data_IF_718558020182
#
_entry.id   IF_718558020182
#
_cell.length_a   1.000
_cell.length_b   1.000
_cell.length_c   1.000
_cell.angle_alpha   90.00
_cell.angle_beta   90.00
_cell.angle_gamma   90.00
#
_symmetry.space_group_name_H-M   'P 1'
#
loop_
_entity.id
_entity.type
_entity.pdbx_description
1 polymer ?
#
# COMPACT_ATOMS: atom_id res chain seq x y z
N UNK A 1 6.58 -1.10 18.70
CA UNK A 1 7.83 -0.27 18.87
C UNK A 1 8.16 0.74 19.77
N UNK A 2 8.96 0.92 20.41
CA UNK A 2 9.35 1.81 21.13
C UNK A 2 9.78 3.34 20.03
N UNK A 3 9.09 4.33 20.29
CA UNK A 3 9.06 5.83 19.12
C UNK A 3 10.62 6.29 19.68
N UNK A 4 10.54 6.22 20.80
CA UNK A 4 12.35 6.74 21.92
C UNK A 4 13.42 6.17 20.64
N UNK A 5 13.34 5.22 20.66
CA UNK A 5 14.29 4.18 19.50
C UNK A 5 14.36 4.36 18.36
N UNK A 6 13.63 5.05 18.01
CA UNK A 6 13.39 5.04 16.23
C UNK A 6 14.60 5.84 15.21
N UNK A 7 14.97 7.33 16.59
CA UNK A 7 15.81 8.27 15.81
C UNK A 7 16.98 7.35 15.80
N UNK A 8 17.65 5.96 16.85
CA UNK A 8 18.40 5.49 16.61
C UNK A 8 18.84 3.90 16.02
N UNK A 9 17.90 3.74 15.77
CA UNK A 9 17.71 2.65 15.02
C UNK A 9 17.81 3.11 13.12
N UNK A 10 17.34 4.38 12.73
CA UNK A 10 17.30 4.96 11.69
C UNK A 10 19.08 5.37 11.22
N UNK A 11 19.67 5.87 12.25
CA UNK A 11 20.74 6.33 12.22
C UNK A 11 22.10 4.96 12.28
N UNK A 12 21.09 3.76 12.46
CA UNK A 12 22.15 2.80 12.66
C UNK A 12 22.27 2.56 11.15
N UNK A 13 21.11 2.60 10.54
CA UNK A 13 21.01 2.55 8.72
C UNK A 13 21.68 3.58 7.53
N UNK A 14 21.69 4.09 8.12
CA UNK A 14 22.85 5.88 7.87
C UNK A 14 24.23 5.76 8.15
N UNK A 15 24.64 5.10 9.38
CA UNK A 15 26.14 4.64 9.14
C UNK A 15 26.44 3.43 8.10
N UNK A 16 25.26 2.31 7.75
CA UNK A 16 25.65 1.19 7.10
C UNK A 16 25.87 1.33 5.36
N UNK A 17 24.88 2.57 4.92
CA UNK A 17 24.96 3.10 3.78
C UNK A 17 26.66 4.06 3.66
N UNK A 18 26.94 4.48 4.81
CA UNK A 18 28.38 5.65 5.21
C UNK A 18 29.51 3.71 4.62
N UNK A 19 29.11 3.04 4.85
CA UNK A 19 30.39 1.46 4.92
C UNK A 19 29.80 1.10 3.49
N UNK A 20 28.66 0.96 3.53
CA UNK A 20 28.54 0.67 1.96
C UNK A 20 28.92 1.54 0.39
N UNK A 21 28.77 2.89 1.33
CA UNK A 21 29.37 3.67 -0.34
C UNK A 21 31.28 3.57 -0.29
N UNK A 22 31.52 3.52 1.16
CA UNK A 22 33.48 3.10 1.79
C UNK A 22 33.69 2.50 1.22
N UNK A 23 33.11 1.03 0.83
CA UNK A 23 33.40 -0.18 0.05
C UNK A 23 33.34 -0.11 -1.30
N UNK A 24 32.31 0.73 -1.96
CA UNK A 24 31.84 0.55 -3.53
C UNK A 24 31.16 0.07 -4.03
N UNK A 25 30.81 -1.07 -3.61
CA UNK A 25 30.21 -2.33 -4.08
C UNK A 25 28.89 -2.79 -3.49
N UNK A 26 28.18 -1.52 -4.38
CA UNK A 26 26.50 -1.70 -3.46
C UNK A 26 25.72 -2.85 -4.89
N UNK A 27 25.65 -4.33 -3.97
CA UNK A 27 25.28 -5.40 -5.05
C UNK A 27 24.17 -5.25 -5.07
N UNK A 28 22.87 -4.49 -3.61
CA UNK A 28 21.66 -4.61 -3.37
C UNK A 28 21.10 -4.19 -4.91
N UNK A 29 19.72 -4.64 -4.71
CA UNK A 29 18.81 -4.51 -5.87
C UNK A 29 18.39 -3.10 -6.40
N UNK A 30 17.77 -2.30 -7.06
CA UNK A 30 17.66 -1.29 -7.59
C UNK A 30 15.78 -1.19 -7.62
N UNK A 31 15.35 -0.86 -6.98
CA UNK A 31 13.99 -0.78 -6.91
C UNK A 31 13.22 -0.10 -8.21
N UNK A 32 12.36 -0.72 -8.77
CA UNK A 32 11.56 0.42 -9.76
C UNK A 32 10.08 0.63 -9.22
N UNK A 33 9.94 1.21 -8.24
CA UNK A 33 8.27 1.68 -7.91
C UNK A 33 7.83 1.93 -8.72
N UNK A 34 6.20 1.16 -8.87
CA UNK A 34 5.22 1.27 -9.99
C UNK A 34 3.54 1.81 -8.87
N UNK A 35 3.68 3.11 -9.18
CA UNK A 35 2.17 4.08 -8.60
C UNK A 35 1.03 4.14 -10.12
N UNK A 36 0.27 3.50 -9.49
CA UNK A 36 -0.99 3.76 -11.05
C UNK A 36 -1.60 5.06 -10.31
N UNK A 37 -1.80 5.63 -10.55
CA UNK A 37 -2.87 6.88 -10.10
C UNK A 37 -4.11 6.94 -11.27
N UNK A 38 -5.03 7.52 -10.73
CA UNK A 38 -6.46 8.19 -11.15
C UNK A 38 -6.92 9.24 -10.86
N UNK A 39 -7.01 10.47 -11.38
CA UNK A 39 -7.48 12.04 -10.78
C UNK A 39 -7.30 12.33 -9.65
N UNK A 40 -6.23 11.56 -8.91
CA UNK A 40 -5.43 11.68 -7.14
C UNK A 40 -4.51 11.95 -6.83
N UNK A 41 -4.20 13.55 -7.33
CA UNK A 41 -2.93 14.36 -6.97
C UNK A 41 -2.39 14.01 -6.04
N UNK A 42 -3.19 14.69 -4.76
CA UNK A 42 -3.05 14.24 -3.40
C UNK A 42 -3.07 13.24 -2.79
N UNK A 43 -3.29 12.04 -3.27
CA UNK A 43 -2.73 10.54 -2.49
C UNK A 43 -1.83 10.48 -3.21
N UNK A 44 -1.40 10.88 -4.29
CA UNK A 44 -0.02 10.79 -5.32
C UNK A 44 1.52 11.16 -4.43
N UNK A 45 1.03 12.63 -4.18
CA UNK A 45 2.06 13.55 -3.32
C UNK A 45 2.04 13.51 -2.37
N UNK A 46 1.53 12.72 -1.16
CA UNK A 46 1.12 11.90 0.47
C UNK A 46 2.14 10.68 -0.36
N UNK A 47 1.69 9.43 -0.88
CA UNK A 47 2.53 8.53 -1.28
C UNK A 47 4.27 8.50 -1.54
N UNK A 48 4.08 9.56 -2.50
CA UNK A 48 5.69 10.32 -2.82
C UNK A 48 6.47 10.97 -1.58
N UNK A 49 5.64 11.74 -0.60
CA UNK A 49 6.56 12.10 0.71
C UNK A 49 6.83 11.51 1.34
N UNK A 50 5.71 10.16 2.03
CA UNK A 50 6.30 9.16 2.85
C UNK A 50 7.38 8.45 1.40
N UNK A 51 7.38 8.40 0.72
CA UNK A 51 8.80 7.65 -0.10
C UNK A 51 9.91 8.55 0.31
N UNK A 52 9.97 9.55 0.30
CA UNK A 52 10.51 10.42 0.07
C UNK A 52 11.51 10.43 1.46
N UNK A 53 10.27 10.96 2.96
CA UNK A 53 10.53 10.35 3.98
C UNK A 53 11.25 8.96 4.71
N UNK A 54 11.22 7.95 3.70
CA UNK A 54 11.91 7.02 4.11
C UNK A 54 13.20 6.80 3.40
N UNK A 55 13.77 7.50 2.38
CA UNK A 55 15.02 7.56 1.49
C UNK A 55 15.49 8.30 2.48
N UNK A 56 15.25 9.25 3.23
CA UNK A 56 15.86 10.62 3.96
C UNK A 56 16.51 9.40 5.28
N UNK A 57 15.29 8.95 5.87
CA UNK A 57 15.30 8.58 7.21
C UNK A 57 16.27 7.28 6.80
N UNK A 58 16.76 6.65 5.81
CA UNK A 58 17.26 5.38 5.88
C UNK A 58 18.17 5.33 4.91
N UNK A 59 18.40 6.45 3.84
CA UNK A 59 19.10 7.01 3.38
C UNK A 59 20.21 5.37 1.97
N UNK A 60 18.94 4.39 1.57
CA UNK A 60 19.07 2.93 0.74
C UNK A 60 19.42 3.68 -0.58
N UNK A 61 20.68 3.47 -0.82
CA UNK A 61 21.30 3.57 -2.16
C UNK A 61 21.86 5.36 -2.30
N UNK A 62 22.09 5.62 -0.99
CA UNK A 62 22.13 7.56 -1.56
C UNK A 62 23.60 7.56 -2.14
N UNK A 63 23.72 8.26 -3.13
CA UNK A 63 25.01 8.48 -4.04
C UNK A 63 25.76 10.00 -2.95
N UNK A 64 26.93 10.14 -3.74
CA UNK A 64 27.28 11.58 -3.43
C UNK A 64 26.71 12.94 -3.99
N UNK A 65 25.82 12.83 -4.58
CA UNK A 65 24.98 13.98 -5.46
C UNK A 65 23.92 14.13 -4.42
N UNK A 66 23.64 12.91 -3.77
CA UNK A 66 22.51 13.30 -2.45
C UNK A 66 20.82 12.78 -3.40
N UNK A 67 21.60 12.00 -4.61
CA UNK A 67 20.45 11.36 -5.38
C UNK A 67 20.21 9.45 -4.39
N UNK A 68 18.79 9.25 -4.56
CA UNK A 68 18.54 8.03 -4.45
C UNK A 68 18.72 6.76 -5.28
N UNK A 69 20.23 6.49 -5.74
CA UNK A 69 20.74 6.41 -7.15
C UNK A 69 20.11 4.20 -6.94
N UNK A 70 19.36 3.98 -6.40
CA UNK A 70 19.19 2.94 -6.24
C UNK A 70 17.39 2.62 -6.08
N UNK A 71 16.68 3.84 -6.27
CA UNK A 71 15.17 4.01 -6.15
C UNK A 71 14.81 4.64 -7.63
N UNK A 72 13.69 4.21 -8.16
CA UNK A 72 13.41 4.67 -9.20
C UNK A 72 11.89 4.50 -8.99
N UNK A 73 10.98 5.54 -9.46
CA UNK A 73 9.62 5.64 -9.68
C UNK A 73 9.05 5.90 -10.89
N UNK A 74 7.78 4.64 -11.21
CA UNK A 74 7.23 5.04 -12.42
C UNK A 74 5.85 5.38 -12.35
N UNK A 75 5.00 6.48 -12.56
CA UNK A 75 4.20 7.05 -12.42
C UNK A 75 3.17 6.61 -13.58
N UNK A 76 2.60 5.31 -13.30
CA UNK A 76 1.53 5.24 -14.66
C UNK A 76 -0.04 5.42 -14.64
N UNK A 77 0.03 7.22 -15.18
CA UNK A 77 -1.37 7.77 -15.04
C UNK A 77 -2.71 7.60 -15.79
N UNK A 78 -3.56 6.81 -15.82
CA UNK A 78 -5.13 6.45 -15.40
C UNK A 78 -5.83 7.73 -15.25
N UNK A 79 -5.47 8.91 -15.02
CA UNK A 79 -6.66 10.12 -15.01
C UNK A 79 -7.19 10.37 -16.43
N UNK A 80 -8.29 11.15 -16.67
CA UNK A 80 -9.06 11.95 -17.71
C UNK A 80 -9.17 13.26 -17.66
N UNK A 81 -9.07 13.62 -16.04
CA UNK A 81 -9.16 15.19 -15.49
C UNK A 81 -7.61 15.36 -16.14
N UNK A 82 -8.29 17.13 -17.10
CA UNK A 82 -6.68 17.54 -17.37
C UNK A 82 -6.08 18.17 -15.79
N UNK A 83 -6.76 19.07 -15.59
CA UNK A 83 -6.26 19.39 -14.00
C UNK A 83 -5.62 18.25 -13.32
N UNK A 84 -6.10 17.35 -13.18
CA UNK A 84 -5.07 16.46 -12.49
C UNK A 84 -4.48 15.61 -13.20
N UNK A 85 -4.21 15.15 -14.32
CA UNK A 85 -2.69 15.45 -15.38
C UNK A 85 -1.91 15.79 -15.37
N UNK A 86 -2.01 17.45 -15.14
CA UNK A 86 -1.27 19.08 -14.92
C UNK A 86 -1.11 18.69 -13.64
N UNK A 87 -1.21 18.09 -12.47
CA UNK A 87 -1.10 18.31 -10.92
C UNK A 87 -0.02 17.06 -10.83
N UNK A 88 -0.34 16.04 -11.31
CA UNK A 88 0.43 14.99 -11.21
C UNK A 88 1.50 15.15 -11.98
N UNK A 89 1.92 16.14 -13.27
CA UNK A 89 3.11 16.18 -13.67
C UNK A 89 3.72 17.47 -12.81
N UNK A 90 3.34 18.30 -11.96
CA UNK A 90 4.06 18.98 -11.20
C UNK A 90 4.65 18.33 -10.27
N UNK A 91 3.76 17.40 -9.45
CA UNK A 91 4.14 16.60 -8.34
C UNK A 91 5.18 16.14 -8.47
N UNK A 92 5.39 14.83 -9.89
CA UNK A 92 6.47 14.30 -10.24
C UNK A 92 7.89 15.28 -10.31
N UNK A 93 7.59 16.41 -11.20
CA UNK A 93 8.84 17.12 -11.38
C UNK A 93 9.24 17.31 -9.69
N UNK A 94 8.65 17.95 -8.59
CA UNK A 94 9.12 18.36 -7.67
C UNK A 94 9.88 17.30 -6.55
N UNK A 95 9.69 16.48 -7.00
CA UNK A 95 10.08 15.15 -6.34
C UNK A 95 11.44 14.26 -7.05
N UNK A 96 11.27 14.65 -8.31
CA UNK A 96 12.51 14.21 -8.96
C UNK A 96 13.46 15.67 -9.08
N UNK A 97 13.20 16.78 -8.41
CA UNK A 97 14.22 18.01 -7.80
C UNK A 97 14.76 17.75 -6.10
N UNK A 98 13.70 16.48 -5.93
CA UNK A 98 14.16 16.27 -4.25
C UNK A 98 15.21 15.15 -4.17
N UNK A 99 16.02 14.71 -5.21
CA UNK A 99 16.53 13.53 -5.21
C UNK A 99 15.94 12.04 -5.75
N UNK A 100 14.72 12.28 -5.81
CA UNK A 100 14.35 10.50 -6.44
C UNK A 100 13.86 10.34 -7.81
N UNK A 101 14.78 9.29 -8.45
CA UNK A 101 14.77 9.19 -9.95
C UNK A 101 12.63 9.18 -10.29
N UNK A 102 12.43 9.96 -11.02
CA UNK A 102 10.39 9.50 -11.52
C UNK A 102 10.43 10.10 -12.97
N UNK A 103 9.70 9.00 -13.19
CA UNK A 103 9.57 9.01 -14.54
C UNK A 103 7.70 9.04 -14.75
N UNK A 104 7.25 10.01 -15.46
CA UNK A 104 5.62 10.07 -15.52
C UNK A 104 5.51 8.87 -17.14
N UNK A 105 4.91 8.67 -16.87
CA UNK A 105 3.92 7.74 -18.26
C UNK A 105 2.33 8.04 -18.18
N UNK A 106 2.42 8.90 -19.04
CA UNK A 106 1.01 9.24 -18.91
C UNK A 106 0.20 8.39 -20.56
N UNK A 107 -1.28 9.22 -20.77
CA UNK A 107 -1.73 8.27 -21.56
C UNK A 107 -0.78 8.77 -22.93
N UNK A 108 -0.13 9.98 -23.54
CA UNK A 108 0.82 9.96 -24.79
C UNK A 108 1.60 8.63 -24.86
N UNK A 109 2.32 8.70 -23.41
CA UNK A 109 3.46 7.55 -23.56
C UNK A 109 2.93 6.11 -23.72
N UNK A 110 1.78 5.26 -22.71
CA UNK A 110 1.02 4.52 -22.70
C UNK A 110 0.38 4.21 -24.32
N UNK A 111 0.13 5.08 -25.05
CA UNK A 111 -0.71 4.82 -25.96
C UNK A 111 0.68 4.41 -27.09
N UNK A 112 2.03 5.32 -27.37
CA UNK A 112 2.92 4.96 -27.78
C UNK A 112 3.47 3.64 -27.66
N UNK A 113 3.55 3.39 -26.50
CA UNK A 113 3.98 1.91 -25.87
C UNK A 113 3.21 1.10 -27.11
N UNK A 114 1.73 0.99 -26.64
CA UNK A 114 0.75 0.20 -27.38
C UNK A 114 0.50 -0.27 -28.75
N UNK A 115 1.16 0.91 -29.67
CA UNK A 115 1.73 0.92 -30.61
C UNK A 115 2.56 0.02 -31.08
N UNK A 116 3.76 0.53 -30.24
CA UNK A 116 5.18 -0.46 -30.25
C UNK A 116 4.52 -2.24 -30.33
N UNK A 117 3.62 -2.34 -29.72
CA UNK A 117 3.64 -3.83 -29.42
C UNK A 117 2.08 -3.60 -29.71
N UNK A 118 1.56 -3.20 -31.13
CA UNK A 118 0.00 -3.83 -31.72
C UNK A 118 -0.01 -5.32 -32.41
N UNK A 119 1.18 -5.52 -32.63
CA UNK A 119 1.43 -6.84 -33.40
C UNK A 119 1.20 -7.69 -32.37
N UNK A 120 0.95 -7.77 -31.49
CA UNK A 120 1.16 -8.76 -30.31
C UNK A 120 -0.95 -9.28 -29.89
N UNK A 121 -1.28 -10.12 -29.89
CA UNK A 121 -2.20 -10.09 -29.38
C UNK A 121 -2.70 -9.91 -28.01
N UNK A 122 -2.99 -8.91 -27.71
CA UNK A 122 -2.44 -8.63 -25.70
C UNK A 122 -4.22 -8.27 -25.54
N UNK A 123 -5.67 -8.37 -26.53
CA UNK A 123 -6.83 -7.87 -25.96
C UNK A 123 -7.54 -8.03 -24.56
N UNK A 124 -6.99 -9.68 -24.56
CA UNK A 124 -7.25 -10.22 -23.25
C UNK A 124 -6.79 -9.25 -22.14
N UNK A 125 -5.33 -9.10 -22.40
CA UNK A 125 -4.60 -7.90 -21.15
C UNK A 125 -5.00 -7.05 -20.39
N UNK A 126 -5.13 -5.67 -21.82
CA UNK A 126 -4.98 -5.03 -21.80
C UNK A 126 -6.25 -4.16 -22.08
N UNK A 127 -6.86 -5.02 -22.65
CA UNK A 127 -8.29 -4.10 -23.25
C UNK A 127 -8.71 -3.94 -24.81
N UNK A 128 -9.61 -3.22 -25.10
CA UNK A 128 -9.67 -2.41 -26.38
C UNK A 128 -10.36 -1.51 -25.76
N UNK A 129 -9.35 -0.13 -26.12
CA UNK A 129 -10.30 1.33 -25.73
C UNK A 129 -10.12 2.23 -26.84
N UNK A 130 -11.47 3.12 -26.93
CA UNK A 130 -10.93 3.74 -27.71
C UNK A 130 -9.71 5.12 -27.37
N UNK A 131 -9.16 5.52 -28.36
CA UNK A 131 -7.71 6.13 -28.16
C UNK A 131 -8.20 7.49 -27.85
N UNK A 132 -9.29 8.15 -27.66
CA UNK A 132 -9.95 9.35 -27.63
C UNK A 132 -10.43 9.57 -25.86
N UNK A 133 -10.79 8.33 -25.69
CA UNK A 133 -10.84 8.28 -23.89
C UNK A 133 -10.25 6.89 -23.67
N UNK A 134 -9.08 7.37 -22.99
CA UNK A 134 -7.65 6.58 -22.71
C UNK A 134 -7.37 6.38 -21.20
N UNK A 135 -8.38 7.32 -20.71
CA UNK A 135 -8.23 7.56 -19.30
C UNK A 135 -9.61 6.49 -18.64
N UNK A 136 -9.24 5.95 -17.29
CA UNK A 136 -10.20 5.44 -16.45
C UNK A 136 -10.03 3.86 -16.72
N UNK A 137 -8.98 3.08 -17.17
CA UNK A 137 -8.68 2.17 -17.93
C UNK A 137 -9.24 1.04 -16.52
N UNK A 138 -8.87 1.15 -15.69
CA UNK A 138 -9.03 0.99 -14.16
C UNK A 138 -7.92 -0.30 -13.43
N UNK A 139 -7.63 -0.25 -12.70
CA UNK A 139 -6.59 -0.74 -11.75
C UNK A 139 -5.89 -1.90 -12.70
N UNK A 140 -6.62 -3.04 -13.20
CA UNK A 140 -5.79 -4.44 -14.08
C UNK A 140 -5.31 -4.18 -14.97
N UNK A 141 -5.97 -3.55 -16.22
CA UNK A 141 -5.41 -3.20 -17.01
C UNK A 141 -4.21 -1.75 -16.98
N UNK A 142 -4.64 -0.95 -16.04
CA UNK A 142 -3.14 -0.18 -16.15
C UNK A 142 -2.36 -0.98 -15.61
N UNK A 143 -2.22 -1.62 -14.22
CA UNK A 143 -1.09 -2.44 -14.18
C UNK A 143 -0.15 -3.15 -15.21
N UNK A 144 -1.15 -4.09 -16.01
CA UNK A 144 -1.09 -4.52 -16.88
C UNK A 144 0.09 -3.96 -18.13
N UNK A 145 -0.63 -2.41 -18.56
CA UNK A 145 0.24 -1.42 -19.90
C UNK A 145 1.45 -0.93 -18.86
N UNK A 146 1.46 -0.80 -17.49
CA UNK A 146 2.95 -0.79 -16.70
C UNK A 146 3.74 -2.10 -16.75
N UNK A 147 3.20 -3.04 -16.82
CA UNK A 147 4.20 -4.69 -16.74
C UNK A 147 5.40 -4.14 -18.45
N UNK A 148 4.46 -3.72 -19.26
CA UNK A 148 4.88 -3.58 -20.42
C UNK A 148 6.07 -2.73 -20.36
N UNK A 149 5.78 -1.69 -19.74
CA UNK A 149 6.98 -0.33 -19.15
C UNK A 149 8.13 -0.71 -18.52
N UNK A 150 7.75 -1.80 -17.43
CA UNK A 150 8.93 -2.07 -16.80
C UNK A 150 9.98 -3.16 -17.33
N UNK A 151 9.27 -3.82 -18.97
CA UNK A 151 9.86 -4.74 -19.28
C UNK A 151 10.77 -3.87 -20.36
N UNK A 152 10.27 -2.71 -20.98
CA UNK A 152 11.41 -1.90 -21.28
C UNK A 152 12.41 -1.50 -20.50
N UNK A 153 11.87 -1.04 -19.41
CA UNK A 153 12.81 -0.71 -18.20
C UNK A 153 14.19 -1.26 -17.77
N UNK A 154 13.65 -2.86 -17.85
CA UNK A 154 14.85 -3.75 -17.36
C UNK A 154 15.47 -4.20 -18.66
N UNK A 155 15.17 -4.32 -19.59
CA UNK A 155 16.06 -4.01 -21.22
C UNK A 155 17.19 -2.66 -20.99
N UNK A 156 16.62 -1.59 -20.72
CA UNK A 156 17.11 -0.13 -20.18
C UNK A 156 18.68 -0.40 -19.03
N UNK A 157 18.15 -1.43 -18.19
CA UNK A 157 19.18 -1.53 -16.95
C UNK A 157 19.80 -2.74 -17.32
N UNK A 158 20.29 -3.68 -17.96
CA UNK A 158 20.99 -4.96 -17.67
C UNK A 158 22.05 -5.10 -17.05
N UNK A 159 22.87 -4.28 -16.75
CA UNK A 159 23.49 -4.34 -15.64
C UNK A 159 22.90 -4.32 -13.78
N UNK A 160 21.78 -3.93 -14.18
CA UNK A 160 21.01 -3.93 -12.51
C UNK A 160 20.07 -4.90 -12.29
N UNK A 161 20.30 -5.20 -11.08
CA UNK A 161 19.55 -6.10 -10.57
C UNK A 161 18.40 -5.09 -9.78
N UNK A 162 17.07 -5.66 -10.30
CA UNK A 162 16.14 -5.09 -10.10
C UNK A 162 14.88 -5.69 -9.55
N UNK A 163 14.54 -5.21 -8.71
CA UNK A 163 13.01 -5.14 -8.15
C UNK A 163 11.98 -4.44 -8.68
N UNK A 164 10.61 -5.31 -9.30
CA UNK A 164 9.28 -4.39 -9.61
C UNK A 164 8.50 -4.11 -7.90
N UNK A 165 8.35 -2.89 -7.80
CA UNK A 165 7.46 -2.60 -6.49
C UNK A 165 6.33 -1.79 -6.72
N UNK A 166 5.30 -2.77 -6.94
CA UNK A 166 4.01 -2.30 -7.24
C UNK A 166 3.20 -1.45 -6.08
N UNK A 167 2.86 -0.59 -5.81
CA UNK A 167 1.63 0.29 -4.49
C UNK A 167 0.98 0.50 -5.02
N UNK A 168 -0.41 1.15 -4.00
CA UNK A 168 -1.39 1.82 -4.71
C UNK A 168 -1.29 3.44 -4.49
N UNK A 169 -1.72 4.21 -5.19
CA UNK A 169 -1.18 5.57 -4.78
C UNK A 169 -1.71 6.24 -3.68
N UNK A 170 -3.02 5.71 -3.07
CA UNK A 170 -3.17 5.50 -1.16
C UNK A 170 -2.36 4.90 -0.14
N UNK A 171 -1.53 4.55 -0.61
CA UNK A 171 -0.34 3.82 0.25
C UNK A 171 0.18 4.52 0.77
N UNK A 172 1.26 4.56 2.16
CA UNK A 172 2.22 5.36 2.63
C UNK A 172 3.29 4.17 3.09
N UNK A 173 4.73 4.74 3.35
CA UNK A 173 6.11 4.06 3.53
C UNK A 173 5.62 4.51 4.91
N UNK A 174 4.78 4.11 5.93
CA UNK A 174 4.61 4.29 7.15
C UNK A 174 3.32 3.22 7.65
N UNK A 175 4.14 2.98 8.84
CA UNK A 175 2.92 1.95 9.99
C UNK A 175 2.92 2.90 11.10
N UNK A 176 0.88 2.12 11.80
CA UNK A 176 0.34 2.75 12.88
C UNK A 176 0.72 2.31 13.81
N UNK A 177 1.40 2.77 14.81
CA UNK A 177 1.95 2.31 15.84
C UNK A 177 0.63 2.63 17.56
N UNK A 178 0.30 2.00 18.53
CA UNK A 178 -0.95 2.04 19.21
C UNK A 178 0.35 3.54 20.05
N UNK A 179 -0.38 4.78 20.50
CA UNK A 179 -0.07 5.79 21.90
C UNK A 179 -0.84 5.92 22.71
N UNK A 180 -0.39 6.71 23.74
CA UNK A 180 -1.33 7.04 24.61
C UNK A 180 -3.01 7.81 24.14
N UNK A 181 -2.42 8.80 22.97
CA UNK A 181 -3.23 9.64 22.62
C UNK A 181 -4.37 9.06 21.15
N UNK A 182 -3.73 7.66 20.73
CA UNK A 182 -4.56 7.39 19.71
C UNK A 182 -3.90 6.60 18.62
N UNK A 183 -2.86 6.69 18.85
CA UNK A 183 -1.39 6.12 17.39
C UNK A 183 -1.01 6.98 16.98
N UNK A 184 0.40 6.25 16.05
CA UNK A 184 1.18 7.90 15.38
C UNK A 184 1.89 6.69 14.10
N UNK A 185 1.31 7.29 13.19
CA UNK A 185 1.87 7.00 11.74
C UNK A 185 3.55 7.00 11.65
N UNK A 186 4.25 6.35 11.47
CA UNK A 186 5.85 6.35 11.74
C UNK A 186 6.36 6.03 10.48
N UNK A 187 7.45 6.69 9.87
CA UNK A 187 8.36 5.98 9.31
C UNK A 187 9.24 4.89 9.88
N UNK A 188 8.76 3.66 10.34
CA UNK A 188 9.52 3.08 11.24
C UNK A 188 10.16 1.76 10.58
N UNK A 189 9.59 1.39 9.63
CA UNK A 189 10.14 0.09 8.78
C UNK A 189 11.43 0.69 7.57
N UNK A 190 12.55 0.11 7.45
CA UNK A 190 13.45 0.44 6.49
C UNK A 190 12.40 -0.94 5.08
N UNK A 191 11.44 -0.26 4.32
CA UNK A 191 11.23 -0.90 3.62
C UNK A 191 11.67 -1.66 2.60
N UNK A 192 13.12 -0.48 1.76
CA UNK A 192 13.53 -1.33 0.61
C UNK A 192 14.65 -2.00 1.04
N UNK A 193 15.53 -2.19 2.50
CA UNK A 193 16.69 -2.82 2.78
C UNK A 193 15.44 -3.99 3.31
N UNK A 194 14.76 -4.32 3.98
CA UNK A 194 14.44 -5.69 4.16
C UNK A 194 13.33 -5.99 3.29
N UNK A 195 13.05 -5.57 2.42
CA UNK A 195 12.83 -6.35 0.86
C UNK A 195 13.69 -6.93 0.34
N UNK A 196 14.52 -5.62 -0.26
CA UNK A 196 16.37 -6.39 -0.46
C UNK A 196 16.63 -7.77 0.56
N UNK A 197 16.57 -7.95 1.54
CA UNK A 197 17.22 -8.96 2.37
C UNK A 197 16.45 -9.95 1.63
N UNK A 198 14.55 -9.97 1.54
CA UNK A 198 14.13 -11.21 1.33
C UNK A 198 14.40 -11.88 -0.01
N UNK A 199 14.66 -10.88 -0.77
CA UNK A 199 14.93 -11.62 -2.67
C UNK A 199 16.60 -11.84 -2.69
N UNK A 200 17.66 -11.32 -1.58
CA UNK A 200 18.62 -11.87 -1.65
C UNK A 200 18.74 -12.95 -0.52
N UNK A 201 18.08 -13.19 0.66
CA UNK A 201 18.52 -14.74 1.38
C UNK A 201 17.56 -15.96 1.08
N UNK A 202 16.40 -15.62 0.18
CA UNK A 202 15.92 -16.54 -0.51
C UNK A 202 15.55 -16.63 -1.87
N UNK A 203 14.99 -17.94 -2.28
CA UNK A 203 14.18 -17.76 -3.76
C UNK A 203 13.11 -17.17 -4.32
N UNK A 204 12.69 -16.35 -3.36
CA UNK A 204 11.20 -15.48 -3.40
C UNK A 204 11.40 -14.77 -4.55
N UNK A 205 10.64 -14.87 -5.70
CA UNK A 205 10.18 -14.03 -7.22
C UNK A 205 9.02 -13.54 -7.04
N UNK A 206 8.23 -13.69 -6.20
CA UNK A 206 6.77 -12.54 -5.57
C UNK A 206 6.75 -12.26 -4.33
N UNK A 207 6.74 -11.35 -3.76
CA UNK A 207 6.44 -10.99 -2.70
C UNK A 207 5.51 -10.06 -2.44
N UNK A 208 4.41 -10.30 -1.61
CA UNK A 208 3.32 -9.66 -1.19
C UNK A 208 3.46 -8.99 0.34
N UNK A 209 2.79 -7.76 0.37
CA UNK A 209 2.53 -7.48 1.92
C UNK A 209 1.73 -8.52 2.16
N UNK A 210 1.90 -8.36 3.91
CA UNK A 210 0.85 -9.01 4.67
C UNK A 210 -0.78 -8.21 3.91
N UNK A 211 -2.09 -9.17 3.60
CA UNK A 211 -3.03 -8.69 3.46
C UNK A 211 -3.99 -8.55 4.82
N UNK A 212 -4.80 -7.76 5.05
CA UNK A 212 -5.64 -7.87 6.12
C UNK A 212 -6.62 -8.92 5.92
N UNK A 213 -6.90 -10.04 6.39
CA UNK A 213 -7.61 -11.07 5.88
C UNK A 213 -7.21 -11.73 4.53
N UNK A 214 -6.13 -12.48 5.13
CA UNK A 214 -6.00 -13.43 3.99
C UNK A 214 -6.24 -15.07 4.53
N UNK A 215 -6.87 -15.59 4.37
CA UNK A 215 -7.53 -15.76 2.99
C UNK A 215 -8.62 -14.05 2.55
N UNK A 216 -8.94 -13.95 1.08
CA UNK A 216 -9.53 -12.84 0.94
C UNK A 216 -10.69 -12.13 2.07
N UNK A 217 -10.71 -10.53 2.54
CA UNK A 217 -12.02 -9.83 3.60
C UNK A 217 -13.12 -10.22 2.19
N UNK A 218 -14.10 -10.69 3.16
CA UNK A 218 -15.49 -10.72 2.68
C UNK A 218 -16.38 -9.50 2.32
N UNK A 219 -16.87 -8.50 1.99
CA UNK A 219 -17.66 -7.33 2.07
C UNK A 219 -18.66 -7.44 3.12
N UNK A 220 -19.38 -8.78 3.17
CA UNK A 220 -20.73 -8.80 3.87
C UNK A 220 -19.91 -8.90 5.37
N UNK A 221 -18.92 -9.71 5.78
CA UNK A 221 -18.55 -9.64 7.37
C UNK A 221 -18.09 -7.96 7.33
N UNK A 222 -17.28 -7.31 6.34
CA UNK A 222 -16.84 -6.26 6.95
C UNK A 222 -18.22 -5.46 7.12
N UNK A 223 -19.36 -5.50 6.48
CA UNK A 223 -20.56 -4.47 6.82
C UNK A 223 -20.60 -5.19 8.28
N UNK A 224 -20.79 -6.56 8.26
CA UNK A 224 -21.66 -6.99 9.29
C UNK A 224 -20.71 -7.00 10.93
N UNK A 225 -19.71 -6.46 10.43
CA UNK A 225 -18.73 -5.81 11.84
C UNK A 225 -19.25 -4.82 11.98
N UNK A 226 -19.05 -3.78 10.92
CA UNK A 226 -19.29 -2.43 11.22
C UNK A 226 -20.59 -2.07 11.89
N UNK A 227 -21.51 -2.91 11.32
CA UNK A 227 -22.59 -2.39 12.11
C UNK A 227 -23.15 -2.87 13.15
N UNK A 228 -22.11 -4.34 14.16
CA UNK A 228 -21.98 -4.61 15.37
C UNK A 228 -21.00 -3.62 15.74
N UNK A 229 -20.53 -2.52 15.66
CA UNK A 229 -19.28 -2.36 16.31
C UNK A 229 -20.63 -0.73 16.63
N UNK A 230 -20.98 -0.50 15.41
CA UNK A 230 -21.44 1.16 15.37
C UNK A 230 -22.99 0.83 16.03
N UNK A 231 -24.04 -0.08 16.48
CA UNK A 231 -24.57 -1.02 17.16
C UNK A 231 -24.64 -0.65 18.43
N UNK A 232 -23.25 -1.02 18.99
CA UNK A 232 -22.06 -1.34 20.54
C UNK A 232 -22.40 -0.01 21.08
N UNK A 233 -21.57 0.99 20.09
CA UNK A 233 -21.49 2.81 20.12
C UNK A 233 -22.53 2.96 20.69
N UNK A 234 -23.51 3.07 20.03
CA UNK A 234 -25.03 3.89 20.04
C UNK A 234 -25.60 3.32 20.98
N UNK A 235 -25.99 1.98 21.60
CA UNK A 235 -26.35 1.46 22.87
C UNK A 235 -25.61 1.92 24.22
N UNK A 236 -24.02 1.78 24.19
CA UNK A 236 -23.41 2.71 25.28
C UNK A 236 -23.46 4.10 25.37
N UNK A 237 -23.62 5.07 24.10
CA UNK A 237 -24.11 6.06 24.22
C UNK A 237 -25.44 7.06 24.95
N UNK A 238 -26.27 5.67 24.41
CA UNK A 238 -27.84 5.57 24.85
C UNK A 238 -28.13 5.76 26.21
N UNK A 239 -26.70 5.01 27.04
CA UNK A 239 -26.92 4.94 28.25
C UNK A 239 -26.07 6.00 29.65
N UNK A 240 -25.55 6.90 28.52
CA UNK A 240 -24.28 7.67 29.59
C UNK A 240 -25.32 9.15 29.42
N UNK A 241 -24.50 10.17 30.57
CA UNK A 241 -25.02 11.08 30.25
C UNK A 241 -24.37 12.12 29.32
N UNK A 242 -24.84 12.98 28.60
CA UNK A 242 -24.38 13.85 27.22
C UNK A 242 -23.04 14.46 27.70
N UNK A 243 -23.46 15.49 28.87
CA UNK A 243 -22.15 15.91 29.33
C UNK A 243 -21.05 15.88 30.13
N UNK A 244 -21.42 14.39 30.39
CA UNK A 244 -20.06 13.37 31.16
C UNK A 244 -18.85 13.00 30.60
N UNK A 245 -17.77 13.07 30.74
CA UNK A 245 -16.47 13.42 30.27
C UNK A 245 -16.30 11.39 29.68
N UNK A 246 -16.31 11.49 28.11
CA UNK A 246 -15.87 10.17 27.62
C UNK A 246 -15.26 9.19 28.42
N UNK A 247 -15.47 7.92 28.36
CA UNK A 247 -14.23 7.14 28.97
C UNK A 247 -14.08 6.25 27.84
N UNK A 248 -12.39 6.78 27.44
CA UNK A 248 -11.89 6.33 26.28
C UNK A 248 -11.51 4.64 26.52
N UNK A 249 -11.86 3.57 25.54
CA UNK A 249 -11.37 3.01 25.81
C UNK A 249 -10.16 2.46 26.23
N UNK A 250 -9.24 1.60 26.36
CA UNK A 250 -8.20 0.84 26.13
C UNK A 250 -7.71 0.71 24.59
N UNK A 251 -6.15 0.65 24.58
CA UNK A 251 -6.21 0.62 23.38
C UNK A 251 -6.42 -0.98 22.72
N UNK A 252 -6.68 -1.04 21.87
CA UNK A 252 -6.70 -2.72 21.75
C UNK A 252 -5.83 -3.22 20.94
N UNK A 253 -4.49 -3.28 21.33
CA UNK A 253 -3.56 -3.73 20.59
C UNK A 253 -3.76 -5.36 20.12
N UNK A 254 -4.93 -5.80 20.31
CA UNK A 254 -4.86 -7.38 20.17
C UNK A 254 -4.74 -7.44 19.11
N UNK A 255 -5.43 -6.82 17.88
CA UNK A 255 -5.32 -6.72 16.71
C UNK A 255 -6.34 -7.35 16.01
N UNK A 256 -6.97 -6.94 14.93
CA UNK A 256 -7.86 -7.54 13.69
C UNK A 256 -7.26 -8.91 13.42
N UNK A 257 -7.28 -10.23 14.15
CA UNK A 257 -6.93 -11.72 13.81
C UNK A 257 -6.76 -11.76 12.52
N UNK A 258 -6.27 -12.67 11.68
CA UNK A 258 -5.96 -13.23 10.55
C UNK A 258 -7.35 -13.70 10.36
N UNK A 259 -7.60 -13.60 8.87
CA UNK A 259 -8.93 -13.49 8.64
C UNK A 259 -10.04 -13.22 9.40
N UNK A 260 -10.19 -12.14 9.90
CA UNK A 260 -10.95 -11.57 11.00
C UNK A 260 -12.09 -10.69 10.07
N UNK A 261 -11.66 -10.67 8.64
CA UNK A 261 -12.85 -9.94 7.44
C UNK A 261 -13.57 -11.44 6.70
N UNK A 262 -13.13 -12.44 7.02
CA UNK A 262 -13.17 -14.01 6.34
C UNK A 262 -14.90 -14.36 6.41
N UNK A 263 -15.89 -14.61 5.92
CA UNK A 263 -16.27 -15.38 5.91
C UNK A 263 -16.98 -16.77 6.55
N UNK A 264 -15.64 -17.48 5.77
CA UNK A 264 -15.41 -18.78 6.18
C UNK A 264 -14.22 -18.99 7.32
N UNK A 265 -13.71 -18.08 7.55
CA UNK A 265 -12.39 -18.25 8.76
C UNK A 265 -12.34 -19.45 9.51
N UNK A 266 -14.10 -20.15 10.87
CA UNK A 266 -13.93 -20.37 10.87
C UNK A 266 -13.61 -22.12 9.99
N UNK A 267 -13.48 -21.94 9.26
CA UNK A 267 -13.28 -23.35 8.14
C UNK A 267 -11.89 -23.25 7.69
N UNK A 268 -11.30 -22.39 8.44
CA UNK A 268 -9.72 -22.27 8.22
C UNK A 268 -8.99 -22.38 9.57
N UNK A 269 -9.68 -22.48 10.52
CA UNK A 269 -9.47 -22.53 12.27
C UNK A 269 -9.13 -21.34 12.87
N UNK A 270 -9.97 -20.43 12.14
CA UNK A 270 -9.70 -18.97 13.15
C UNK A 270 -11.30 -18.88 13.81
N UNK A 271 -10.66 -18.20 14.87
CA UNK A 271 -11.53 -17.94 16.25
C UNK A 271 -12.44 -16.60 15.44
N UNK A 272 -13.88 -16.90 15.04
CA UNK A 272 -14.65 -15.68 14.82
C UNK A 272 -14.95 -15.02 16.35
N UNK A 273 -14.10 -13.94 16.67
CA UNK A 273 -14.51 -12.90 17.84
C UNK A 273 -15.92 -12.45 17.23
N UNK A 274 -16.83 -12.35 17.99
CA UNK A 274 -18.30 -11.85 17.41
C UNK A 274 -18.10 -9.81 18.49
N UNK A 275 -17.51 -9.87 19.35
CA UNK A 275 -17.12 -8.77 20.00
C UNK A 275 -17.02 -7.63 19.06
N UNK A 276 -17.44 -6.52 19.90
CA UNK A 276 -17.94 -5.52 19.40
C UNK A 276 -16.83 -4.55 19.62
N UNK A 277 -15.76 -3.80 18.60
CA UNK A 277 -14.72 -2.87 18.99
C UNK A 277 -15.54 -1.64 19.48
N UNK A 278 -14.56 -1.31 20.58
CA UNK A 278 -14.71 0.13 21.07
C UNK A 278 -14.32 1.16 20.56
N UNK A 279 -15.29 2.19 20.37
CA UNK A 279 -15.00 3.40 19.72
C UNK A 279 -13.61 3.93 20.32
N UNK A 280 -12.96 4.72 19.98
CA UNK A 280 -12.40 5.76 20.59
C UNK A 280 -12.37 6.86 20.09
N UNK A 281 -12.44 7.78 20.78
CA UNK A 281 -13.23 9.26 19.91
C UNK A 281 -11.47 9.92 19.82
N UNK A 282 -11.04 10.15 18.43
CA UNK A 282 -9.61 11.11 18.22
C UNK A 282 -10.05 12.86 18.61
N UNK A 283 -9.14 12.92 19.69
CA UNK A 283 -8.75 14.71 20.05
C UNK A 283 -9.44 14.63 21.20
N UNK A 284 -8.44 15.80 22.37
CA UNK A 284 -9.06 16.68 23.53
C UNK A 284 -8.83 14.87 24.39
N UNK A 285 -8.02 15.65 25.54
CA UNK A 285 -7.80 14.34 26.71
C UNK A 285 -8.80 14.16 27.92
N UNK A 286 -9.90 14.67 27.29
CA UNK A 286 -11.02 14.08 27.81
C UNK A 286 -12.57 15.10 27.24
N UNK A 287 -12.92 14.58 25.76
CA UNK A 287 -14.33 14.79 25.00
C UNK A 287 -15.56 14.71 26.15
N UNK A 288 -16.41 14.82 25.76
CA UNK A 288 -18.00 15.02 26.39
C UNK A 288 -18.41 13.66 25.61
N UNK A 289 -19.25 12.59 26.10
CA UNK A 289 -20.42 11.82 25.37
C UNK A 289 -20.57 12.32 24.18
N UNK A 290 -21.11 13.86 24.21
CA UNK A 290 -22.25 14.23 22.90
C UNK A 290 -20.82 14.58 21.97
N UNK A 291 -19.93 14.98 22.49
CA UNK A 291 -18.96 15.25 21.82
C UNK A 291 -18.35 14.32 20.96
N UNK A 292 -17.98 13.41 21.70
CA UNK A 292 -17.43 11.88 21.12
C UNK A 292 -18.58 11.20 20.14
N UNK A 293 -19.64 11.30 20.36
CA UNK A 293 -21.22 11.04 20.07
C UNK A 293 -21.16 11.55 18.16
N UNK A 294 -20.89 12.74 18.27
CA UNK A 294 -20.89 13.66 17.29
C UNK A 294 -19.92 13.47 16.29
N UNK A 295 -18.50 13.34 16.86
CA UNK A 295 -17.53 13.07 16.26
C UNK A 295 -17.83 12.14 15.37
N UNK A 296 -17.65 11.05 15.94
CA UNK A 296 -18.05 9.17 16.02
C UNK A 296 -19.36 9.05 14.69
N UNK A 297 -20.57 9.69 14.66
CA UNK A 297 -21.26 10.31 13.43
C UNK A 297 -20.75 10.70 12.59
N UNK A 298 -19.94 11.16 12.11
CA UNK A 298 -19.38 12.38 11.21
C UNK A 298 -18.34 11.40 10.48
N UNK A 299 -18.00 10.71 11.08
CA UNK A 299 -16.79 9.07 10.46
C UNK A 299 -17.45 8.05 9.63
N UNK A 300 -18.89 7.97 10.40
CA UNK A 300 -19.46 7.01 9.32
C UNK A 300 -19.28 6.75 8.00
N UNK A 301 -19.13 7.87 7.27
CA UNK A 301 -19.11 7.13 5.76
C UNK A 301 -17.52 6.86 5.14
N UNK A 302 -16.71 7.02 6.33
CA UNK A 302 -15.28 6.80 5.88
C UNK A 302 -15.29 5.33 5.87
N UNK A 303 -16.37 4.11 6.21
CA UNK A 303 -16.38 3.04 6.05
C UNK A 303 -16.70 3.20 4.28
N UNK A 304 -17.27 3.37 3.56
CA UNK A 304 -17.69 3.03 2.24
C UNK A 304 -16.47 3.55 0.99
N UNK A 305 -15.61 4.57 1.96
CA UNK A 305 -14.20 4.64 1.27
C UNK A 305 -13.25 3.37 2.06
N UNK A 306 -13.61 2.73 2.39
CA UNK A 306 -12.99 1.86 2.89
C UNK A 306 -11.90 1.90 4.06
N UNK A 307 -12.62 2.64 5.06
CA UNK A 307 -12.20 3.03 6.85
C UNK A 307 -13.11 2.34 7.57
N UNK A 308 -12.26 1.18 8.30
CA UNK A 308 -13.38 0.87 9.46
C UNK A 308 -12.94 1.99 10.82
N UNK A 309 -13.88 2.58 11.11
CA UNK A 309 -13.87 3.49 12.27
C UNK A 309 -13.28 3.33 13.70
N UNK A 310 -13.65 2.11 14.41
CA UNK A 310 -13.64 1.36 14.95
C UNK A 310 -12.14 0.26 15.33
N UNK A 311 -12.17 -0.16 14.11
CA UNK A 311 -11.09 -1.74 13.75
C UNK A 311 -9.45 -0.78 13.51
N UNK A 312 -8.98 -0.42 13.89
CA UNK A 312 -7.49 -0.10 13.76
C UNK A 312 -6.50 -1.37 13.84
N UNK A 313 -5.96 -1.55 12.67
CA UNK A 313 -4.72 -2.29 12.52
C UNK A 313 -3.55 -2.01 12.68
N UNK A 314 -2.84 -2.43 14.13
CA UNK A 314 -1.43 -1.60 14.58
C UNK A 314 -0.52 -2.20 14.00
N UNK A 315 0.41 -1.72 13.92
CA UNK A 315 2.02 -2.44 13.58
C UNK A 315 2.40 -3.42 14.92
N UNK A 316 2.34 -4.82 14.50
CA UNK A 316 3.46 -5.30 15.10
C UNK A 316 4.29 -5.40 14.64
N UNK A 317 6.03 -5.00 15.25
CA UNK A 317 7.28 -5.60 14.54
C UNK A 317 7.21 -7.46 14.99
N UNK A 318 7.74 -7.84 13.39
CA UNK A 318 8.15 -8.81 13.41
C UNK A 318 9.30 -8.61 12.53
N UNK A 319 10.62 -8.81 13.05
CA UNK A 319 11.65 -9.44 11.58
C UNK A 319 11.12 -9.60 9.85
N UNK A 320 11.20 -8.86 8.96
CA UNK A 320 10.40 -9.13 7.89
C UNK A 320 10.68 -10.45 7.42
N UNK A 321 12.25 -10.83 7.65
CA UNK A 321 12.59 -11.71 6.82
C UNK A 321 12.19 -13.22 7.55
N UNK A 322 11.84 -13.15 9.06
CA UNK A 322 11.83 -14.09 9.73
C UNK A 322 9.99 -14.02 9.56
N UNK A 323 9.28 -13.54 9.58
CA UNK A 323 7.88 -13.44 8.94
C UNK A 323 7.52 -13.91 7.41
N UNK A 324 8.28 -13.97 6.86
CA UNK A 324 8.25 -14.88 5.51
C UNK A 324 7.41 -16.38 5.55
N UNK A 325 6.57 -16.10 4.45
CA UNK A 325 5.80 -17.49 4.56
C UNK A 325 5.08 -17.33 3.16
N UNK A 326 4.67 -18.60 2.62
CA UNK A 326 3.72 -19.01 1.35
C UNK A 326 2.82 -18.33 1.16
N UNK A 327 2.20 -17.44 0.39
CA UNK A 327 0.97 -16.62 -0.07
C UNK A 327 0.12 -17.86 -0.96
N UNK A 328 -1.05 -16.86 -0.58
CA UNK A 328 -2.12 -17.43 -1.83
C UNK A 328 -2.89 -16.45 -2.34
N UNK A 329 -2.57 -15.20 -1.98
CA UNK A 329 -3.26 -14.03 -2.68
C UNK A 329 -2.46 -12.92 -2.91
N UNK A 330 -2.45 -12.30 -4.02
CA UNK A 330 -1.75 -10.73 -4.19
C UNK A 330 -2.22 -9.75 -3.63
N UNK A 331 -2.03 -8.97 -3.21
CA UNK A 331 -2.76 -7.68 -2.64
C UNK A 331 -1.61 -6.42 -3.95
N UNK A 332 -2.50 -6.53 -5.05
CA UNK A 332 -2.23 -5.60 -6.15
C UNK A 332 -1.74 -3.66 -5.74
N UNK A 333 -2.09 -3.44 -4.74
CA UNK A 333 -1.69 -2.59 -4.05
C UNK A 333 -0.13 -2.46 -3.36
N UNK A 334 0.22 -3.35 -3.05
CA UNK A 334 1.43 -4.04 -2.12
C UNK A 334 2.26 -4.90 -2.66
N UNK A 335 2.79 -5.47 -3.69
CA UNK A 335 3.75 -6.87 -3.68
C UNK A 335 4.87 -6.19 -4.78
N UNK A 336 5.49 -7.48 -4.33
CA UNK A 336 7.46 -6.84 -5.14
C UNK A 336 7.97 -8.17 -6.01
N UNK A 337 8.15 -7.31 -7.02
CA UNK A 337 8.60 -9.29 -8.11
C UNK A 337 10.07 -9.19 -8.83
N UNK A 338 10.36 -10.15 -8.91
CA UNK A 338 11.73 -9.66 -9.73
C UNK A 338 11.41 -9.49 -11.38
N UNK A 339 12.44 -9.48 -12.27
CA UNK A 339 11.66 -9.51 -13.83
C UNK A 339 11.67 -10.52 -14.12
N UNK A 340 12.01 -11.98 -13.86
CA UNK A 340 11.71 -12.93 -13.96
C UNK A 340 9.84 -13.56 -13.76
N UNK A 341 9.55 -12.66 -13.46
CA UNK A 341 7.90 -12.48 -12.56
C UNK A 341 7.14 -11.57 -13.95
N UNK A 342 7.73 -11.14 -14.81
CA UNK A 342 7.30 -9.90 -16.05
C UNK A 342 5.69 -10.83 -16.17
N UNK A 343 6.21 -11.72 -16.75
CA UNK A 343 5.23 -12.96 -17.38
C UNK A 343 3.54 -13.19 -17.18
N UNK A 344 3.83 -12.92 -15.34
CA UNK A 344 2.78 -12.91 -14.54
C UNK A 344 1.72 -11.65 -14.52
N UNK A 345 1.33 -11.23 -15.99
CA UNK A 345 -0.19 -10.06 -15.99
C UNK A 345 -0.90 -10.37 -15.12
N UNK A 346 -1.72 -9.52 -14.74
CA UNK A 346 -3.02 -9.56 -13.56
C UNK A 346 -4.24 -10.12 -14.49
N UNK A 347 -5.12 -11.15 -14.54
CA UNK A 347 -5.67 -12.58 -15.47
C UNK A 347 -7.15 -11.63 -15.51
N UNK A 348 -7.80 -11.57 -16.77
CA UNK A 348 -9.04 -10.62 -16.84
C UNK A 348 -9.10 -9.53 -16.86
N UNK A 349 -7.73 -8.71 -16.67
CA UNK A 349 -7.93 -7.49 -16.12
C UNK A 349 -9.18 -6.61 -17.45
N UNK A 350 -9.82 -6.82 -18.71
CA UNK A 350 -10.97 -6.25 -19.05
C UNK A 350 -12.09 -6.02 -18.44
N UNK A 351 -12.24 -7.23 -17.70
CA UNK A 351 -13.27 -7.92 -16.94
C UNK A 351 -13.60 -6.78 -15.84
N UNK A 352 -12.61 -6.33 -15.31
CA UNK A 352 -12.83 -5.32 -14.09
C UNK A 352 -13.10 -6.05 -13.02
N UNK A 353 -12.51 -7.28 -12.90
CA UNK A 353 -13.20 -8.23 -11.58
C UNK A 353 -12.22 -7.36 -10.24
N UNK A 354 -13.08 -7.57 -9.39
CA UNK A 354 -12.70 -7.07 -7.96
C UNK A 354 -11.63 -8.32 -7.29
N UNK A 355 -12.05 -9.51 -8.13
CA UNK A 355 -11.16 -10.60 -7.36
C UNK A 355 -9.79 -10.52 -8.51
N UNK A 356 -9.26 -9.84 -8.54
CA UNK A 356 -7.73 -9.61 -9.24
C UNK A 356 -7.11 -10.59 -8.37
N UNK A 357 -7.01 -9.67 -7.60
CA UNK A 357 -5.43 -10.55 -6.17
C UNK A 357 -5.55 -11.88 -6.04
N UNK A 358 -7.02 -12.71 -5.82
CA UNK A 358 -7.34 -14.12 -5.12
C UNK A 358 -6.80 -14.95 -6.49
N UNK A 359 -7.11 -14.36 -7.78
CA UNK A 359 -7.01 -14.93 -8.85
C UNK A 359 -5.57 -15.57 -9.78
N UNK A 360 -4.53 -14.13 -9.77
CA UNK A 360 -3.43 -13.78 -9.52
C UNK A 360 -2.94 -14.56 -8.67
N UNK A 361 -3.04 -14.62 -7.25
CA UNK A 361 -2.43 -15.29 -6.60
C UNK A 361 -2.47 -16.69 -7.07
N UNK A 362 -3.73 -17.45 -7.33
CA UNK A 362 -3.57 -18.73 -7.71
C UNK A 362 -2.85 -19.07 -8.43
N UNK A 363 -3.00 -18.55 -9.78
CA UNK A 363 -1.83 -18.76 -11.08
C UNK A 363 -0.78 -18.71 -10.46
N UNK A 364 -0.04 -17.43 -9.85
CA UNK A 364 1.17 -17.77 -8.94
C UNK A 364 1.91 -18.79 -8.38
N UNK A 365 0.40 -19.27 -7.32
CA UNK A 365 0.69 -20.49 -6.60
C UNK A 365 1.63 -21.45 -7.72
N UNK A 366 0.34 -21.68 -8.45
CA UNK A 366 0.14 -23.49 -9.02
C UNK A 366 1.79 -23.01 -10.27
N UNK A 367 2.44 -21.22 -10.34
CA UNK A 367 3.59 -20.97 -11.21
C UNK A 367 5.38 -21.39 -10.44
N UNK A 368 4.89 -20.91 -9.26
CA UNK A 368 6.20 -20.74 -8.61
C UNK A 368 5.96 -21.37 -7.33
N UNK A 369 5.20 -21.59 -6.67
CA UNK A 369 4.77 -22.40 -5.87
C UNK A 369 5.62 -21.90 -4.21
N UNK A 370 6.37 -22.51 -3.78
CA UNK A 370 7.44 -21.45 -2.71
C UNK A 370 8.18 -20.33 -3.45
N UNK A 371 8.17 -19.81 -4.43
CA UNK A 371 8.61 -18.90 -4.63
C UNK A 371 8.07 -18.06 -4.74
N UNK A 372 6.32 -17.66 -4.51
CA UNK A 372 5.33 -16.74 -3.98
C UNK A 372 5.39 -16.90 -2.39
N UNK A 373 5.77 -15.41 -1.96
CA UNK A 373 5.96 -15.48 -0.82
C UNK A 373 4.90 -14.01 -0.20
N UNK A 374 4.80 -14.29 1.36
CA UNK A 374 4.05 -13.04 1.55
C UNK A 374 4.96 -12.36 2.96
N UNK A 375 4.88 -11.16 3.37
CA UNK A 375 5.67 -11.12 4.39
C UNK A 375 4.76 -9.73 5.39
N UNK A 376 5.24 -9.31 6.63
CA UNK A 376 4.81 -8.77 7.22
C UNK A 376 5.73 -7.06 6.63
N UNK A 377 5.14 -6.70 6.21
CA UNK A 377 5.87 -5.31 5.38
C UNK A 377 4.76 -4.37 4.84
N UNK A 378 3.80 -3.94 5.89
CA UNK A 378 2.69 -3.49 5.92
C UNK A 378 2.64 -1.92 5.85
N UNK A 379 1.76 -1.11 4.64
CA UNK A 379 1.90 -0.05 4.83
C UNK A 379 0.88 0.87 5.07
N UNK A 380 0.96 1.90 5.53
CA UNK A 380 -0.46 2.85 6.23
C UNK A 380 -0.99 3.97 4.64
N UNK A 381 -2.38 3.02 4.78
CA UNK A 381 -3.63 3.17 4.04
C UNK A 381 -4.52 4.47 4.45
N UNK A 382 -3.98 5.66 3.17
CA UNK A 382 -4.69 6.75 3.26
C UNK A 382 -5.77 7.12 2.73
N UNK A 383 -7.04 6.05 2.78
CA UNK A 383 -8.03 5.87 2.08
C UNK A 383 -9.33 7.08 2.04
N UNK A 384 -9.16 7.92 2.81
CA UNK A 384 -9.76 9.52 3.16
C UNK A 384 -8.98 10.65 3.41
N UNK A 385 -9.17 12.02 3.22
CA UNK A 385 -8.54 13.11 3.53
C UNK A 385 -9.03 13.91 4.70
N UNK A 386 -8.07 13.84 5.63
CA UNK A 386 -8.82 14.63 6.50
C UNK A 386 -10.17 15.75 6.22
N UNK A 387 -9.66 17.07 5.50
CA UNK A 387 -10.48 17.90 5.32
C UNK A 387 -11.98 17.47 4.95
N UNK A 388 -11.48 16.68 3.87
CA UNK A 388 -13.29 16.10 2.89
C UNK A 388 -13.63 14.97 3.42
N UNK A 389 -13.13 13.84 4.22
CA UNK A 389 -13.72 12.56 4.82
C UNK A 389 -14.16 11.56 4.02
N UNK A 390 -13.25 11.84 2.87
CA UNK A 390 -13.84 11.56 1.13
C UNK A 390 -12.18 10.72 0.38
N UNK A 391 -12.40 9.81 -0.22
CA UNK A 391 -11.41 9.54 -0.91
C UNK A 391 -11.38 10.81 -2.28
N UNK A 392 -10.08 11.35 -2.93
CA UNK A 392 -10.02 12.08 -3.83
C UNK A 392 -10.38 11.45 -5.11
N UNK A 393 -10.45 10.04 -5.87
CA UNK A 393 -11.07 9.18 -6.54
C UNK A 393 -11.32 7.68 -6.08
N UNK A 394 -12.55 7.06 -6.52
CA UNK A 394 -12.24 5.72 -6.80
C UNK A 394 -12.85 5.27 -7.71
N UNK A 395 -12.13 4.53 -8.70
CA UNK A 395 -12.26 4.34 -9.95
C UNK A 395 -13.43 3.27 -9.73
#
# INVERSE_FOLDING_TARGET
MDPTLLPSYQAAFRELEALIAEHGDDRRHHFVIVIPVADSPRHLHNCLDSLLALCRSYAYGLDAHGRFAKTTVLIADDSAEAESISRQRDIVAAFADAGIDTHYFGIEEQLALLDRVRDLDLCGVVGEHPRNAFGHKGQGMMRNIAYLRLAEMQAQMPDQRLLFYSIDADQEFRVKVPTADGGQSLCAVNFLYEIDRVFEETDACVLTGKVVGDPPVSPAVMAGNFVTDVLAFLREMAGVAPHQAYRQPGVDTSGSGEAAYHDMAELFGFDASVEAYRYRCPGDTAPTNAACFAEFAGHLDRFFHGEHPTRVTWYRHVPVLQSVQSARTVYTGNYVFSPSALEQFIPFAPLRLRMSGPTMGRLLQARLGERFVSANVPMLHGRTLDETRRSEFRP
#
